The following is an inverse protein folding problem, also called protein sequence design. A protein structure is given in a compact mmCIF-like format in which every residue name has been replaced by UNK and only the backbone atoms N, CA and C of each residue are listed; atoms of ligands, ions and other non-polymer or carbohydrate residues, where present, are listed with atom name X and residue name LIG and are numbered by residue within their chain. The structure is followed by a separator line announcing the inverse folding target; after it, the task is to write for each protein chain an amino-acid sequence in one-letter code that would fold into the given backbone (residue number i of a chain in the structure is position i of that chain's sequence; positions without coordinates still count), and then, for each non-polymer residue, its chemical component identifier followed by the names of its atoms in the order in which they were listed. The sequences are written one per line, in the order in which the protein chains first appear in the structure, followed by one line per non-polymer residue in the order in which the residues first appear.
data_IF_605313533887
#
_entry.id   IF_605313533887
#
_cell.length_a   1.000
_cell.length_b   1.000
_cell.length_c   1.000
_cell.angle_alpha   90.00
_cell.angle_beta   90.00
_cell.angle_gamma   90.00
#
_symmetry.space_group_name_H-M   'P 1'
#
loop_
_entity.id
_entity.type
_entity.pdbx_description
1 polymer ?
#
# COMPACT_ATOMS: atom_id res chain seq x y z
N UNK A 1 -7.15 -6.37 -32.97
CA UNK A 1 -8.62 -5.55 -32.28
C UNK A 1 -9.29 -6.58 -32.07
N UNK A 2 -9.96 -7.46 -32.28
CA UNK A 2 -11.01 -8.59 -31.53
C UNK A 2 -10.70 -8.89 -30.30
N UNK A 3 -9.57 -9.12 -30.10
CA UNK A 3 -9.61 -9.76 -28.59
C UNK A 3 -9.49 -8.95 -27.32
N UNK A 4 -9.17 -7.70 -27.35
CA UNK A 4 -9.26 -6.66 -26.60
C UNK A 4 -11.14 -6.46 -26.01
N UNK A 5 -12.08 -6.44 -27.10
CA UNK A 5 -13.51 -6.30 -27.59
C UNK A 5 -13.98 -7.87 -26.83
N UNK A 6 -13.26 -8.66 -26.76
CA UNK A 6 -13.82 -10.10 -26.16
C UNK A 6 -13.86 -9.98 -24.73
N UNK A 7 -12.36 -9.34 -24.52
CA UNK A 7 -11.64 -9.20 -22.85
C UNK A 7 -12.93 -8.54 -22.27
N UNK A 8 -12.98 -7.32 -23.04
CA UNK A 8 -13.98 -6.38 -22.39
C UNK A 8 -15.31 -6.76 -22.19
N UNK A 9 -16.23 -7.34 -23.19
CA UNK A 9 -17.33 -8.38 -22.55
C UNK A 9 -17.41 -9.24 -21.58
N UNK A 10 -16.13 -9.84 -21.80
CA UNK A 10 -16.33 -11.04 -21.09
C UNK A 10 -16.55 -10.66 -19.30
N UNK A 11 -15.14 -9.55 -19.11
CA UNK A 11 -15.17 -8.95 -18.01
C UNK A 11 -16.34 -7.95 -17.39
N UNK A 12 -17.24 -7.37 -18.50
CA UNK A 12 -18.39 -6.56 -18.48
C UNK A 12 -19.46 -7.71 -17.72
N UNK A 13 -19.46 -9.00 -18.52
CA UNK A 13 -20.62 -10.19 -18.51
C UNK A 13 -19.96 -10.28 -16.63
N UNK A 14 -18.93 -10.98 -16.58
CA UNK A 14 -18.52 -11.63 -14.95
C UNK A 14 -18.77 -10.10 -13.79
N UNK A 15 -18.64 -8.96 -14.44
CA UNK A 15 -18.90 -8.07 -12.96
C UNK A 15 -20.40 -7.85 -13.16
N UNK A 16 -21.33 -7.99 -13.81
CA UNK A 16 -22.77 -8.21 -14.04
C UNK A 16 -23.10 -9.57 -12.85
N UNK A 17 -22.67 -10.98 -13.34
CA UNK A 17 -23.06 -12.62 -12.76
C UNK A 17 -22.17 -12.20 -11.04
N UNK A 18 -20.79 -11.86 -11.08
CA UNK A 18 -20.57 -11.66 -9.92
C UNK A 18 -19.63 -10.66 -9.10
N UNK A 19 -20.41 -9.86 -10.00
CA UNK A 19 -19.70 -8.25 -9.26
C UNK A 19 -20.46 -8.02 -8.33
N UNK A 20 -20.16 -6.60 -7.68
CA UNK A 20 -21.05 -6.35 -6.36
C UNK A 20 -21.98 -4.68 -7.36
N UNK A 21 -23.40 -5.80 -6.73
CA UNK A 21 -24.29 -4.67 -6.74
C UNK A 21 -24.10 -3.27 -5.90
N UNK A 22 -24.52 -2.43 -6.92
CA UNK A 22 -24.17 -0.69 -6.03
C UNK A 22 -22.98 -0.74 -5.31
N UNK A 23 -21.96 -0.85 -6.03
CA UNK A 23 -20.81 -0.79 -4.96
C UNK A 23 -21.05 0.92 -4.39
N UNK A 24 -20.33 1.08 -3.25
CA UNK A 24 -19.74 1.90 -2.71
C UNK A 24 -18.75 3.13 -3.15
N UNK A 25 -18.47 4.45 -3.18
CA UNK A 25 -17.28 5.07 -3.36
C UNK A 25 -16.39 4.60 -2.45
N UNK A 26 -14.71 4.20 -3.12
CA UNK A 26 -13.73 3.45 -2.13
C UNK A 26 -13.09 5.37 -2.04
N UNK A 27 -13.08 5.41 -0.75
CA UNK A 27 -11.74 7.04 -0.23
C UNK A 27 -10.55 6.41 -0.05
N UNK A 28 -9.60 6.44 -0.49
CA UNK A 28 -8.17 5.75 -0.27
C UNK A 28 -7.23 7.08 0.20
N UNK A 29 -6.74 6.48 1.30
CA UNK A 29 -5.96 7.71 2.03
C UNK A 29 -4.34 7.05 2.07
N UNK A 30 -3.63 8.25 1.79
CA UNK A 30 -1.91 7.49 1.55
C UNK A 30 -1.39 8.33 2.15
N UNK A 31 -1.04 8.37 2.92
CA UNK A 31 0.46 9.30 3.52
C UNK A 31 1.56 8.73 2.67
N UNK A 32 2.14 10.13 2.12
CA UNK A 32 3.15 10.02 1.41
C UNK A 32 5.03 10.78 1.73
N UNK A 33 6.09 10.93 1.47
CA UNK A 33 6.53 11.78 1.50
C UNK A 33 7.83 11.19 0.28
N UNK A 34 8.74 12.56 -0.08
CA UNK A 34 9.42 12.76 -1.19
C UNK A 34 10.64 11.89 -0.80
N UNK A 35 11.13 10.59 -1.34
CA UNK A 35 12.14 10.21 -0.89
C UNK A 35 12.67 8.77 -2.56
N UNK A 36 13.39 8.43 -2.02
CA UNK A 36 14.01 7.36 -3.51
C UNK A 36 13.01 7.06 -3.68
N UNK A 37 12.35 6.01 -3.59
CA UNK A 37 11.34 5.07 -4.32
C UNK A 37 10.00 5.43 -4.30
N UNK A 38 9.97 6.56 -3.95
CA UNK A 38 8.15 7.32 -3.28
C UNK A 38 7.86 6.94 -5.09
N UNK A 39 7.96 7.34 -5.77
CA UNK A 39 7.72 7.39 -7.50
C UNK A 39 7.39 5.71 -7.71
N UNK A 40 7.76 4.85 -7.23
CA UNK A 40 7.51 3.57 -7.88
C UNK A 40 6.35 3.34 -7.07
N UNK A 41 6.46 3.30 -5.29
CA UNK A 41 5.21 2.89 -4.78
C UNK A 41 4.18 3.86 -5.29
N UNK A 42 4.53 5.27 -5.34
CA UNK A 42 2.82 5.60 -5.62
C UNK A 42 2.52 4.96 -7.53
N UNK A 43 3.45 4.89 -7.80
CA UNK A 43 2.90 4.40 -9.23
C UNK A 43 2.18 2.90 -9.38
N UNK A 44 3.06 2.04 -8.11
CA UNK A 44 2.29 0.58 -7.64
C UNK A 44 0.65 0.90 -7.20
N UNK A 45 0.27 1.78 -6.33
CA UNK A 45 -0.41 1.64 -5.95
C UNK A 45 -1.42 1.89 -7.14
N UNK A 46 -1.47 3.42 -7.93
CA UNK A 46 -1.87 4.41 -8.54
C UNK A 46 -2.54 3.07 -9.84
N UNK A 47 -1.44 2.05 -10.56
CA UNK A 47 -2.19 1.01 -11.11
C UNK A 47 -2.54 0.06 -10.65
N UNK A 48 -3.16 -0.07 -9.14
CA UNK A 48 -3.63 -0.90 -8.80
C UNK A 48 -5.34 -0.23 -8.60
N UNK A 49 -5.43 0.90 -8.15
CA UNK A 49 -6.49 1.84 -8.03
C UNK A 49 -7.32 1.87 -9.74
N UNK A 50 -6.42 2.32 -10.55
CA UNK A 50 -7.10 2.32 -11.58
C UNK A 50 -7.92 0.90 -12.14
N UNK A 51 -7.18 0.01 -11.77
CA UNK A 51 -7.72 -1.24 -11.96
C UNK A 51 -9.08 -2.01 -11.49
N UNK A 52 -9.71 -0.90 -10.37
CA UNK A 52 -10.86 -1.13 -9.36
C UNK A 52 -11.82 -1.01 -10.37
N UNK A 53 -13.06 -1.78 -10.11
CA UNK A 53 -14.69 -1.41 -10.91
C UNK A 53 -15.26 -0.37 -9.99
N UNK A 54 -14.91 0.32 -9.07
CA UNK A 54 -15.22 0.98 -8.29
C UNK A 54 -14.89 2.81 -8.32
N UNK A 55 -15.72 3.72 -8.31
CA UNK A 55 -15.57 5.38 -7.89
C UNK A 55 -14.60 5.28 -6.67
N UNK A 56 -13.41 5.40 -7.10
CA UNK A 56 -12.19 5.77 -6.50
C UNK A 56 -11.80 7.22 -5.98
N UNK A 57 -12.24 7.75 -4.56
CA UNK A 57 -11.48 9.14 -4.36
C UNK A 57 -9.99 8.78 -3.76
N UNK A 58 -8.72 9.23 -4.64
CA UNK A 58 -7.48 8.83 -3.84
C UNK A 58 -6.84 10.61 -3.33
N UNK A 59 -7.03 9.88 -1.76
CA UNK A 59 -6.22 11.60 -0.82
C UNK A 59 -5.40 10.93 -0.85
N UNK A 60 -3.87 11.83 -1.12
CA UNK A 60 -2.78 11.71 -0.74
C UNK A 60 -2.62 12.76 -0.59
N UNK A 61 -1.72 12.27 1.00
CA UNK A 61 -1.01 13.43 2.03
C UNK A 61 0.79 13.45 2.15
N UNK A 62 1.36 14.50 1.51
CA UNK A 62 2.60 14.76 1.50
C UNK A 62 3.64 15.60 2.13
N UNK A 63 4.19 14.53 3.38
CA UNK A 63 4.70 15.22 4.53
C UNK A 63 5.80 15.81 3.72
N UNK A 64 6.15 17.20 4.52
CA UNK A 64 6.99 18.28 3.77
C UNK A 64 6.37 19.55 2.82
N UNK A 65 4.98 19.17 2.85
CA UNK A 65 4.16 20.13 1.59
C UNK A 65 4.05 19.29 0.46
N UNK A 66 3.26 19.93 -0.41
CA UNK A 66 2.79 19.38 -1.98
C UNK A 66 3.68 19.37 -2.76
N UNK A 67 4.32 18.55 -3.38
CA UNK A 67 5.55 19.10 -4.44
C UNK A 67 4.55 18.65 -6.04
N UNK A 68 5.30 19.26 -6.46
CA UNK A 68 4.71 19.48 -8.02
C UNK A 68 5.28 18.38 -8.81
N UNK A 69 6.17 17.73 -8.46
CA UNK A 69 6.78 16.49 -8.85
C UNK A 69 5.66 15.46 -8.24
N UNK A 70 5.72 15.25 -6.99
CA UNK A 70 4.35 14.62 -6.56
C UNK A 70 2.96 14.46 -7.69
N UNK A 71 2.69 15.85 -7.49
CA UNK A 71 1.16 15.77 -8.22
C UNK A 71 1.24 15.83 -9.61
N UNK A 72 2.54 16.10 -10.19
CA UNK A 72 2.89 15.42 -12.02
C UNK A 72 2.56 14.33 -11.89
N UNK A 73 3.20 13.16 -10.88
CA UNK A 73 2.93 12.07 -11.07
C UNK A 73 1.33 11.36 -10.70
N UNK A 74 0.89 12.11 -10.27
CA UNK A 74 -0.60 11.51 -9.52
C UNK A 74 -1.59 12.32 -10.86
N UNK A 75 -1.12 13.43 -11.55
CA UNK A 75 -1.98 13.64 -12.64
C UNK A 75 -2.21 12.68 -13.48
N UNK A 76 -1.17 11.79 -13.78
CA UNK A 76 -1.47 10.49 -14.77
C UNK A 76 -2.41 9.56 -14.22
N UNK A 77 -3.48 9.26 -13.06
CA UNK A 77 -4.27 8.72 -12.83
C UNK A 77 -5.38 9.54 -12.82
N UNK A 78 -5.83 10.74 -12.75
CA UNK A 78 -7.17 11.65 -12.96
C UNK A 78 -8.01 11.49 -13.92
N UNK A 79 -7.58 10.63 -14.74
CA UNK A 79 -8.58 10.31 -16.20
C UNK A 79 -9.40 9.12 -15.47
N UNK A 80 -9.45 8.32 -14.19
CA UNK A 80 -9.65 7.08 -14.21
C UNK A 80 -10.08 7.50 -11.96
N UNK A 81 -9.16 8.44 -11.40
CA UNK A 81 -9.87 8.13 -10.25
C UNK A 81 -9.71 9.90 -9.91
N UNK A 82 -10.53 9.78 -9.01
CA UNK A 82 -10.33 11.27 -8.41
C UNK A 82 -9.62 11.83 -7.51
N UNK A 83 -8.33 12.57 -7.87
CA UNK A 83 -7.31 12.87 -7.21
C UNK A 83 -7.23 14.10 -5.78
N UNK A 84 -6.61 13.63 -4.80
CA UNK A 84 -6.81 14.84 -3.70
C UNK A 84 -5.54 14.99 -3.24
N UNK A 85 -4.35 16.06 -3.86
CA UNK A 85 -3.30 16.20 -2.91
C UNK A 85 -2.85 17.00 -1.95
N UNK A 86 -2.84 17.16 -0.76
CA UNK A 86 -2.79 17.64 0.07
C UNK A 86 -1.20 17.67 0.79
N UNK A 87 -0.92 18.53 1.04
CA UNK A 87 0.27 18.99 1.68
C UNK A 87 0.33 19.25 3.36
N UNK A 88 1.06 18.27 3.96
CA UNK A 88 1.43 18.26 5.49
C UNK A 88 2.62 18.89 5.76
N UNK A 89 2.68 19.67 6.52
CA UNK A 89 3.65 20.84 6.91
C UNK A 89 4.67 20.14 7.83
N UNK A 90 4.70 19.37 8.79
CA UNK A 90 5.06 18.75 8.84
C UNK A 90 6.26 17.74 7.97
N UNK A 91 7.67 17.78 8.32
CA UNK A 91 8.73 16.89 7.28
C UNK A 91 8.59 15.82 7.68
N UNK A 92 9.05 14.46 7.20
CA UNK A 92 9.44 13.12 7.52
C UNK A 92 9.96 12.95 8.33
N UNK A 93 10.61 12.10 9.93
CA UNK A 93 11.80 12.14 10.07
C UNK A 93 12.07 11.51 9.94
N UNK A 94 13.77 11.24 10.26
CA UNK A 94 14.67 10.65 9.67
C UNK A 94 14.50 9.00 10.51
N UNK A 95 14.34 8.77 12.12
CA UNK A 95 14.32 7.86 12.89
C UNK A 95 12.36 7.25 12.45
N UNK A 96 13.10 6.26 12.75
CA UNK A 96 11.79 5.47 12.23
C UNK A 96 10.04 5.42 13.29
N UNK A 97 10.75 5.55 14.83
CA UNK A 97 10.15 5.88 15.66
C UNK A 97 9.13 7.40 15.18
N UNK A 98 9.60 8.32 14.98
CA UNK A 98 9.18 9.66 15.05
C UNK A 98 8.30 9.59 13.30
N UNK A 99 8.13 8.50 12.41
CA UNK A 99 7.72 8.18 11.36
C UNK A 99 6.25 7.69 11.49
N UNK A 100 6.23 6.61 12.51
CA UNK A 100 4.74 6.25 12.62
C UNK A 100 4.00 7.37 12.84
N UNK A 101 4.26 8.02 14.37
CA UNK A 101 3.31 9.24 14.72
C UNK A 101 3.00 10.65 13.72
N UNK A 102 4.11 10.65 12.63
CA UNK A 102 3.67 11.47 12.09
C UNK A 102 2.89 10.64 10.43
N UNK A 103 2.91 9.71 10.01
CA UNK A 103 2.05 8.83 9.20
C UNK A 103 0.74 8.86 9.68
N UNK A 104 0.51 8.83 11.19
CA UNK A 104 -1.10 8.53 11.96
C UNK A 104 -1.49 9.88 11.91
N UNK A 105 -0.77 11.10 11.68
CA UNK A 105 -0.81 12.39 11.86
C UNK A 105 -1.38 12.75 10.58
N UNK A 106 -1.00 12.15 9.32
CA UNK A 106 -1.80 12.73 7.98
C UNK A 106 -2.78 11.75 8.15
N UNK A 107 -2.88 10.48 8.22
CA UNK A 107 -4.07 9.42 8.24
C UNK A 107 -5.45 10.84 8.84
N UNK A 108 -5.40 10.71 10.04
CA UNK A 108 -5.42 12.20 10.47
C UNK A 108 -6.49 13.11 9.92
N UNK A 109 -5.30 14.15 9.18
CA UNK A 109 -5.21 15.07 8.39
C UNK A 109 -6.33 14.94 6.97
N UNK A 110 -6.10 13.57 6.65
CA UNK A 110 -7.32 13.36 5.56
C UNK A 110 -8.58 12.70 5.90
N UNK A 111 -8.40 12.36 7.23
CA UNK A 111 -10.10 12.18 7.63
C UNK A 111 -10.94 13.36 7.81
N UNK A 112 -9.77 14.59 8.05
CA UNK A 112 -10.77 15.85 8.85
C UNK A 112 -10.85 16.56 6.95
N UNK A 113 -10.72 16.34 6.08
CA UNK A 113 -10.88 16.69 4.52
C UNK A 113 -12.21 15.71 4.38
N UNK A 114 -12.24 14.20 4.54
CA UNK A 114 -13.34 13.58 4.40
C UNK A 114 -14.52 14.21 5.05
N UNK A 115 -14.66 14.96 6.32
CA UNK A 115 -15.74 14.97 7.24
C UNK A 115 -16.14 16.03 6.76
N UNK A 116 -14.79 17.24 6.12
CA UNK A 116 -15.28 19.09 5.82
C UNK A 116 -16.12 18.83 4.25
N UNK A 117 -15.64 17.81 3.81
CA UNK A 117 -16.42 17.69 1.90
C UNK A 117 -17.58 16.44 2.38
N UNK A 118 -18.02 16.01 3.37
CA UNK A 118 -18.84 14.95 3.66
C UNK A 118 -18.57 14.08 2.43
N UNK A 119 -17.71 13.13 1.93
CA UNK A 119 -17.25 12.21 1.04
C UNK A 119 -17.77 10.92 2.21
N UNK A 120 -18.74 10.69 0.97
CA UNK A 120 -19.58 9.45 1.09
C UNK A 120 -19.23 8.18 0.52
N UNK A 121 -18.89 6.91 1.38
CA UNK A 121 -17.85 5.95 0.98
C UNK A 121 -17.15 4.94 1.73
N UNK A 122 -16.68 4.14 1.77
CA UNK A 122 -15.73 3.13 2.52
C UNK A 122 -14.10 3.88 2.31
N UNK A 123 -13.67 4.28 3.29
CA UNK A 123 -12.28 4.79 4.18
C UNK A 123 -11.34 3.21 4.05
N UNK A 124 -10.13 3.48 3.42
CA UNK A 124 -9.70 2.44 3.33
C UNK A 124 -8.16 3.32 3.42
N UNK A 125 -7.34 2.99 4.26
CA UNK A 125 -5.57 3.45 4.38
C UNK A 125 -4.70 2.44 3.92
N UNK A 126 -3.97 2.87 2.80
CA UNK A 126 -3.51 2.51 2.16
C UNK A 126 -1.71 3.23 1.99
N UNK A 127 -1.04 2.54 2.31
CA UNK A 127 0.20 3.03 2.28
C UNK A 127 0.88 2.45 1.11
N UNK A 128 1.60 3.76 0.43
CA UNK A 128 2.15 3.82 -0.51
C UNK A 128 3.21 2.54 -0.95
N UNK A 129 4.03 1.94 -0.03
CA UNK A 129 4.49 0.81 -0.24
C UNK A 129 3.74 -0.67 -0.12
N UNK A 130 2.38 -0.54 0.37
CA UNK A 130 1.78 -1.47 0.73
C UNK A 130 1.86 -2.78 -0.82
N UNK A 131 1.59 -3.87 -0.86
CA UNK A 131 0.66 -4.75 -1.71
C UNK A 131 -0.84 -5.17 -1.26
N UNK A 132 -1.59 -4.96 -2.29
CA UNK A 132 -2.89 -4.97 -2.16
C UNK A 132 -3.66 -6.19 -3.33
N UNK A 133 -4.38 -7.31 -2.60
CA UNK A 133 -5.19 -7.43 -3.58
C UNK A 133 -6.30 -7.02 -4.41
N UNK A 134 -6.94 -7.14 -5.66
CA UNK A 134 -7.99 -6.79 -5.91
C UNK A 134 -8.90 -7.40 -4.81
N UNK A 135 -8.72 -8.81 -4.46
CA UNK A 135 -9.81 -8.58 -4.03
C UNK A 135 -9.85 -8.47 -2.59
N UNK A 136 -9.14 -7.88 -1.71
CA UNK A 136 -9.67 -6.88 -0.37
C UNK A 136 -10.92 -6.07 -0.89
N UNK A 137 -10.36 -5.27 -2.28
CA UNK A 137 -11.32 -3.85 -2.47
C UNK A 137 -12.57 -4.52 -2.62
N UNK A 138 -13.31 -5.80 -2.64
CA UNK A 138 -14.11 -6.18 -3.36
C UNK A 138 -14.65 -6.62 -2.14
N UNK A 139 -14.16 -7.27 -0.92
CA UNK A 139 -14.58 -7.83 0.50
C UNK A 139 -14.94 -6.17 1.42
N UNK A 140 -14.57 -5.55 1.23
CA UNK A 140 -14.52 -3.85 1.85
C UNK A 140 -16.00 -3.30 1.64
N UNK A 141 -16.38 -3.66 0.62
CA UNK A 141 -17.41 -3.36 0.21
C UNK A 141 -18.90 -3.33 0.74
N UNK A 142 -18.77 -4.51 1.83
CA UNK A 142 -19.40 -5.15 2.37
C UNK A 142 -19.72 -4.34 4.14
N UNK A 143 -18.89 -3.44 4.40
CA UNK A 143 -18.30 -3.30 5.81
C UNK A 143 -19.37 -1.88 5.99
N UNK A 144 -20.28 -2.25 7.10
CA UNK A 144 -21.48 -1.47 7.58
C UNK A 144 -20.42 -0.10 8.47
N UNK A 145 -19.19 -0.82 9.24
CA UNK A 145 -18.86 -0.32 10.31
C UNK A 145 -17.51 -0.17 10.20
N UNK A 146 -16.45 -1.23 11.00
CA UNK A 146 -15.40 -1.11 11.17
C UNK A 146 -14.73 -2.31 10.85
N UNK A 147 -13.50 -2.65 9.74
CA UNK A 147 -13.16 -4.15 9.59
C UNK A 147 -11.74 -4.65 8.92
N UNK A 148 -11.00 -5.69 9.51
CA UNK A 148 -9.94 -6.02 9.80
C UNK A 148 -9.79 -7.25 9.23
N UNK A 149 -8.66 -8.27 8.81
CA UNK A 149 -8.31 -8.75 8.04
C UNK A 149 -6.94 -9.61 9.31
N UNK A 150 -6.85 -11.27 8.93
CA UNK A 150 -5.71 -12.36 10.06
C UNK A 150 -4.96 -13.42 9.38
N UNK A 151 -4.77 -13.87 9.88
CA UNK A 151 -4.15 -15.87 9.47
C UNK A 151 -4.76 -16.75 9.81
N UNK A 152 -4.87 -17.63 9.82
CA UNK A 152 -4.77 -19.32 9.96
C UNK A 152 -4.53 -19.61 10.84
N UNK A 153 -4.85 -20.51 12.03
CA UNK A 153 -4.55 -21.62 12.71
C UNK A 153 -3.59 -22.67 12.31
N UNK A 154 -2.35 -22.43 12.57
CA UNK A 154 -1.18 -23.64 12.73
C UNK A 154 0.21 -23.15 13.44
N UNK A 155 0.19 -23.09 14.88
CA UNK A 155 1.79 -23.09 15.24
C UNK A 155 3.44 -22.80 14.36
N UNK A 156 3.02 -21.11 13.69
CA UNK A 156 4.44 -20.79 13.03
C UNK A 156 4.37 -19.59 13.68
N UNK A 157 5.63 -18.99 13.38
CA UNK A 157 5.93 -17.62 14.10
C UNK A 157 6.05 -16.55 13.25
N UNK A 158 5.36 -16.62 11.96
CA UNK A 158 4.76 -15.77 10.49
C UNK A 158 3.92 -14.67 11.71
N UNK A 159 4.63 -13.54 10.67
CA UNK A 159 4.08 -12.03 11.66
C UNK A 159 2.89 -11.40 10.91
N UNK A 160 1.74 -12.01 10.92
CA UNK A 160 0.27 -12.05 10.70
C UNK A 160 -0.26 -11.21 11.93
N UNK A 161 -0.88 -10.07 11.22
CA UNK A 161 -1.92 -9.15 12.31
C UNK A 161 -3.45 -9.73 11.77
N UNK A 162 -4.06 -9.51 13.06
CA UNK A 162 -6.07 -8.89 11.98
C UNK A 162 -6.68 -9.59 13.54
N UNK A 163 -8.45 -10.02 12.88
CA UNK A 163 -9.04 -10.70 13.63
C UNK A 163 -8.71 -11.33 14.45
N UNK A 164 -9.59 -12.59 15.57
CA UNK A 164 -9.50 -13.52 15.82
C UNK A 164 -10.75 -14.25 16.93
N UNK A 165 -11.76 -15.02 15.54
CA UNK A 165 -12.85 -15.02 16.14
C UNK A 165 -13.28 -16.36 16.35
N UNK A 166 -14.33 -16.32 17.18
CA UNK A 166 -14.78 -18.04 18.29
C UNK A 166 -15.51 -18.77 17.00
N UNK A 167 -16.30 -19.91 17.90
CA UNK A 167 -17.16 -20.60 16.53
C UNK A 167 -18.14 -20.28 15.65
N UNK A 168 -18.44 -19.12 16.54
CA UNK A 168 -19.72 -18.30 15.87
C UNK A 168 -19.03 -17.81 14.25
N UNK A 169 -18.31 -17.66 13.95
CA UNK A 169 -17.75 -16.26 13.45
C UNK A 169 -17.68 -14.87 14.12
N UNK A 170 -17.88 -14.47 15.42
CA UNK A 170 -18.01 -13.52 15.70
C UNK A 170 -16.43 -13.37 16.21
N UNK A 171 -15.68 -11.52 16.19
CA UNK A 171 -15.12 -10.85 16.81
C UNK A 171 -14.61 -11.83 18.49
N UNK A 172 -13.53 -12.27 18.75
CA UNK A 172 -13.47 -12.86 20.22
C UNK A 172 -11.51 -11.84 20.53
N UNK A 173 -11.45 -11.49 19.74
CA UNK A 173 -9.77 -11.14 19.86
C UNK A 173 -9.15 -10.83 18.79
N UNK A 174 -8.08 -9.99 18.85
CA UNK A 174 -6.88 -9.87 17.82
C UNK A 174 -5.66 -10.89 17.86
N UNK A 175 -5.13 -11.11 16.81
CA UNK A 175 -3.49 -11.38 16.54
C UNK A 175 -3.15 -10.19 16.14
N UNK A 176 -2.06 -9.87 17.33
CA UNK A 176 -1.20 -8.70 17.10
C UNK A 176 0.69 -9.41 17.40
N UNK A 177 1.45 -8.46 16.79
CA UNK A 177 2.99 -8.98 16.64
C UNK A 177 3.27 -8.75 18.03
N UNK A 178 3.58 -9.86 18.76
CA UNK A 178 3.77 -9.95 19.61
C UNK A 178 6.07 -9.77 19.72
N UNK A 179 6.06 -8.79 20.18
CA UNK A 179 7.38 -8.58 20.47
C UNK A 179 8.17 -8.27 21.16
N UNK A 180 7.21 -9.14 22.33
CA UNK A 180 8.03 -9.98 23.27
C UNK A 180 9.16 -11.12 23.44
N UNK A 181 8.67 -11.69 22.17
CA UNK A 181 8.90 -13.10 21.73
C UNK A 181 10.84 -12.56 21.57
N UNK A 182 11.02 -11.96 20.92
CA UNK A 182 12.09 -11.30 20.42
C UNK A 182 13.08 -10.62 21.20
N UNK A 183 12.44 -10.14 22.31
CA UNK A 183 12.88 -9.36 23.58
C UNK A 183 14.64 -10.36 23.66
N UNK A 184 15.17 -9.38 23.64
CA UNK A 184 16.86 -9.81 23.76
C UNK A 184 17.51 -10.65 22.11
N UNK A 185 16.66 -11.08 21.58
CA UNK A 185 17.52 -11.61 20.20
C UNK A 185 17.67 -10.41 19.58
N UNK A 186 19.29 -10.06 19.61
CA UNK A 186 19.38 -8.91 18.54
C UNK A 186 20.16 -9.48 17.55
N UNK A 187 19.75 -9.02 15.99
CA UNK A 187 20.96 -9.26 15.15
C UNK A 187 21.51 -8.49 15.03
N UNK A 188 23.36 -8.38 14.87
CA UNK A 188 24.03 -7.86 14.64
C UNK A 188 23.78 -6.79 13.44
N UNK A 189 22.89 -5.53 13.39
CA UNK A 189 23.16 -4.58 12.67
C UNK A 189 24.46 -3.53 12.22
N UNK A 190 24.64 -3.65 11.10
CA UNK A 190 25.85 -2.75 10.26
C UNK A 190 25.01 -2.09 9.96
N UNK A 191 25.31 -0.32 10.99
CA UNK A 191 24.41 0.59 10.73
C UNK A 191 22.88 1.25 11.21
N UNK A 192 22.03 2.15 11.65
CA UNK A 192 20.86 2.52 11.91
C UNK A 192 19.63 1.47 11.47
N UNK A 193 19.93 0.32 10.77
CA UNK A 193 18.98 -0.59 10.70
C UNK A 193 18.20 -1.53 11.88
N UNK A 194 17.58 -0.18 12.53
CA UNK A 194 15.98 -1.22 13.40
C UNK A 194 15.45 -1.92 12.32
N UNK A 195 15.64 -3.23 12.26
CA UNK A 195 13.72 -3.65 11.23
C UNK A 195 13.18 -3.55 11.77
N UNK A 196 12.24 -2.82 11.08
CA UNK A 196 10.91 -2.07 10.97
C UNK A 196 9.93 -3.33 11.57
N UNK A 197 9.42 -3.57 13.24
CA UNK A 197 8.42 -4.35 13.42
C UNK A 197 7.00 -3.99 13.57
N UNK A 198 6.37 -4.13 12.75
CA UNK A 198 5.18 -4.37 12.84
C UNK A 198 4.41 -4.00 14.35
N UNK A 199 3.71 -3.06 14.48
CA UNK A 199 2.91 -2.64 15.86
C UNK A 199 2.09 -3.79 16.36
N UNK A 200 0.91 -3.16 16.95
CA UNK A 200 -0.21 -3.98 17.40
C UNK A 200 -1.04 -4.26 15.79
N UNK A 201 -1.90 -3.41 15.90
CA UNK A 201 -2.79 -3.36 14.11
C UNK A 201 -2.26 -2.25 13.02
N UNK A 202 -1.91 -2.37 12.42
CA UNK A 202 -1.26 -1.31 11.33
C UNK A 202 -2.68 -0.76 10.81
N UNK A 203 -2.67 0.24 10.40
CA UNK A 203 -3.63 1.50 9.67
C UNK A 203 -4.31 0.88 8.44
N UNK A 204 -3.39 0.15 7.77
CA UNK A 204 -4.09 -0.26 5.91
C UNK A 204 -4.64 -1.93 6.64
N UNK A 205 -4.77 -2.57 7.43
CA UNK A 205 -5.43 -3.52 7.98
C UNK A 205 -6.96 -2.74 8.82
N UNK A 206 -7.28 -1.58 8.45
CA UNK A 206 -8.28 -1.02 8.95
C UNK A 206 -9.23 -0.23 8.33
N UNK A 207 -10.95 -0.61 8.13
CA UNK A 207 -11.33 0.14 6.73
C UNK A 207 -12.48 0.06 7.75
N UNK A 208 -12.84 1.64 7.57
CA UNK A 208 -14.07 2.15 7.94
C UNK A 208 -15.59 3.20 6.93
N UNK A 209 -16.43 3.03 7.34
CA UNK A 209 -17.52 3.73 6.72
C UNK A 209 -17.25 4.97 7.29
N UNK A 210 -17.39 6.20 6.26
CA UNK A 210 -16.78 7.71 5.94
C UNK A 210 -17.53 8.40 6.48
N UNK A 211 -19.36 8.16 6.69
CA UNK A 211 -20.39 8.71 7.18
C UNK A 211 -20.03 8.76 8.84
N UNK A 212 -19.30 7.90 9.66
CA UNK A 212 -18.93 7.81 10.91
C UNK A 212 -18.18 9.32 11.46
N UNK A 213 -17.57 9.49 10.13
CA UNK A 213 -16.84 10.94 10.47
C UNK A 213 -17.26 12.05 10.42
N UNK A 214 -18.78 12.00 9.40
CA UNK A 214 -19.16 13.31 8.93
C UNK A 214 -20.81 13.60 9.34
N UNK A 215 -21.72 12.05 10.11
CA UNK A 215 -23.33 12.24 9.73
C UNK A 215 -23.14 12.13 11.24
N UNK A 216 -23.82 12.64 11.88
CA UNK A 216 -24.50 12.66 13.47
C UNK A 216 -25.60 11.78 13.22
N UNK A 217 -24.88 10.59 14.83
CA UNK A 217 -25.69 9.31 14.96
C UNK A 217 -25.49 8.82 16.19
N UNK A 218 -26.34 8.30 16.87
CA UNK A 218 -26.14 7.63 18.17
C UNK A 218 -25.52 6.87 18.48
N UNK A 219 -24.32 6.40 17.58
CA UNK A 219 -22.97 5.30 17.88
C UNK A 219 -22.40 5.52 17.23
N UNK A 220 -21.79 7.55 17.13
CA UNK A 220 -20.48 8.15 16.97
C UNK A 220 -19.46 7.80 17.93
N UNK A 221 -18.61 7.44 17.65
CA UNK A 221 -17.50 7.47 18.65
C UNK A 221 -16.69 8.64 18.98
N UNK A 222 -16.37 8.71 19.89
CA UNK A 222 -16.05 10.06 20.94
C UNK A 222 -14.89 10.83 20.38
N UNK A 223 -13.41 10.03 19.78
CA UNK A 223 -12.30 10.43 18.95
C UNK A 223 -12.42 11.07 17.83
N UNK A 224 -13.89 10.84 17.38
CA UNK A 224 -13.91 11.54 15.76
C UNK A 224 -14.56 13.23 15.92
N UNK A 225 -15.24 13.38 16.97
CA UNK A 225 -15.10 14.45 17.75
C UNK A 225 -14.44 15.74 17.53
N UNK A 226 -13.23 15.22 18.24
CA UNK A 226 -12.67 16.00 18.80
C UNK A 226 -10.75 15.02 18.17
N UNK A 227 -10.49 15.03 16.88
CA UNK A 227 -9.17 14.68 15.99
C UNK A 227 -8.13 15.88 16.00
N UNK A 228 -8.28 17.00 16.54
CA UNK A 228 -7.20 17.41 17.06
C UNK A 228 -6.97 17.40 18.57
N UNK A 229 -7.78 17.09 19.33
CA UNK A 229 -7.26 16.14 20.67
C UNK A 229 -6.69 14.77 20.54
N UNK A 230 -7.05 14.18 19.67
CA UNK A 230 -6.28 12.92 19.27
C UNK A 230 -4.95 13.52 18.77
N UNK A 231 -4.73 14.26 18.07
CA UNK A 231 -3.38 14.78 17.93
C UNK A 231 -2.38 15.72 18.88
N UNK A 232 -3.36 15.60 19.83
CA UNK A 232 -2.99 16.92 20.60
C UNK A 232 -2.71 16.42 21.84
N UNK A 233 -2.96 15.21 22.69
CA UNK A 233 -2.97 13.99 23.15
C UNK A 233 -1.25 13.97 23.59
N UNK A 234 -0.91 14.37 24.61
CA UNK A 234 0.37 13.79 25.03
C UNK A 234 0.50 12.86 26.23
N UNK A 235 -0.69 11.67 25.55
CA UNK A 235 -0.97 10.78 26.78
C UNK A 235 0.06 9.50 26.06
N UNK A 236 -0.32 8.34 26.83
CA UNK A 236 0.21 6.67 26.56
C UNK A 236 -0.55 6.30 25.73
N UNK A 237 -1.75 6.66 25.03
CA UNK A 237 -2.53 6.14 23.75
C UNK A 237 -1.73 6.53 22.93
N UNK A 238 -1.18 5.70 22.04
CA UNK A 238 -0.54 5.27 20.90
C UNK A 238 -0.69 5.46 19.67
N UNK A 239 -1.53 6.36 18.85
CA UNK A 239 -1.99 6.65 17.82
C UNK A 239 -1.69 6.23 16.72
N UNK A 240 -0.53 5.46 16.92
CA UNK A 240 0.17 4.32 16.12
C UNK A 240 -0.85 3.58 15.73
N UNK A 241 -1.66 3.01 16.34
CA UNK A 241 -2.44 1.92 16.00
C UNK A 241 -3.84 2.85 15.79
N UNK A 242 -4.77 2.18 14.78
CA UNK A 242 -6.08 2.33 14.45
C UNK A 242 -7.05 1.10 15.87
N UNK A 243 -6.55 0.68 16.88
CA UNK A 243 -7.43 -0.35 17.56
C UNK A 243 -7.03 0.37 19.25
N UNK A 244 -6.54 1.74 19.34
CA UNK A 244 -6.90 2.38 19.81
C UNK A 244 -8.22 3.24 20.02
N UNK A 245 -8.60 3.80 18.61
CA UNK A 245 -9.80 3.84 18.04
C UNK A 245 -10.92 2.86 18.33
N UNK A 246 -10.86 1.70 18.48
CA UNK A 246 -11.91 0.77 18.72
C UNK A 246 -12.40 0.89 20.18
N UNK A 247 -12.94 1.03 20.71
CA UNK A 247 -13.58 0.91 22.19
C UNK A 247 -14.87 -0.20 22.10
N UNK A 248 -14.84 -0.52 21.14
CA UNK A 248 -16.34 -1.81 21.32
C UNK A 248 -16.09 -2.26 19.97
N UNK A 249 -15.73 -3.36 20.32
CA UNK A 249 -15.43 -4.41 19.63
C UNK A 249 -16.90 -5.63 19.01
N UNK A 250 -18.05 -4.61 19.67
CA UNK A 250 -19.08 -5.03 18.55
C UNK A 250 -19.46 -4.03 16.95
N UNK A 251 -18.86 -3.13 17.22
CA UNK A 251 -18.79 -2.70 16.34
C UNK A 251 -17.62 -2.89 15.11
N UNK A 252 -17.16 -3.86 15.66
CA UNK A 252 -15.95 -4.24 14.24
C UNK A 252 -16.77 -5.76 13.60
N UNK A 253 -16.42 -5.51 12.35
CA UNK A 253 -16.75 -6.65 11.45
C UNK A 253 -15.81 -7.33 10.87
N UNK A 254 -15.29 -8.88 11.04
CA UNK A 254 -13.90 -9.26 10.45
C UNK A 254 -13.82 -9.60 9.18
N UNK A 255 -13.10 -9.22 8.35
CA UNK A 255 -12.87 -9.38 6.89
C UNK A 255 -12.50 -10.68 7.04
N UNK A 256 -12.29 -11.24 5.46
CA UNK A 256 -11.41 -12.52 5.15
C UNK A 256 -12.10 -13.73 5.61
N UNK A 257 -13.56 -13.98 5.82
CA UNK A 257 -13.76 -14.61 6.89
C UNK A 257 -13.42 -15.01 8.10
N UNK A 258 -13.44 -14.05 8.59
CA UNK A 258 -12.52 -14.08 10.04
C UNK A 258 -10.76 -14.16 9.72
N UNK A 259 -10.35 -13.48 8.77
CA UNK A 259 -8.63 -13.28 8.91
C UNK A 259 -8.49 -14.94 8.01
N UNK A 260 -8.86 -15.91 7.62
CA UNK A 260 -9.03 -17.27 6.87
C UNK A 260 -7.95 -16.60 5.79
N UNK A 261 -7.93 -15.42 5.61
CA UNK A 261 -7.56 -14.82 4.33
C UNK A 261 -6.33 -14.04 3.86
N UNK A 262 -5.26 -13.88 3.78
CA UNK A 262 -4.11 -12.58 3.78
C UNK A 262 -4.64 -11.82 2.53
N UNK A 263 -5.00 -11.09 2.32
CA UNK A 263 -5.30 -10.30 1.13
C UNK A 263 -4.42 -8.60 1.28
N UNK A 264 -3.58 -8.30 2.20
CA UNK A 264 -2.88 -7.73 2.20
C UNK A 264 -1.61 -8.03 2.72
N UNK A 265 -0.37 -6.99 2.24
CA UNK A 265 1.13 -7.38 2.32
C UNK A 265 2.02 -5.88 3.04
N UNK A 266 2.28 -5.82 4.38
CA UNK A 266 2.82 -4.81 4.55
C UNK A 266 4.46 -5.32 4.23
N UNK A 267 4.88 -4.66 2.86
CA UNK A 267 6.27 -4.47 2.20
C UNK A 267 6.74 -3.31 2.26
N UNK A 268 7.25 -2.83 3.58
CA UNK A 268 8.22 -1.55 3.50
C UNK A 268 9.55 -1.65 2.84
N UNK A 269 9.88 -2.24 2.33
CA UNK A 269 11.03 -1.73 0.99
C UNK A 269 11.26 -0.40 1.24
N UNK A 270 11.93 0.32 2.24
CA UNK A 270 12.33 1.47 2.60
C UNK A 270 13.98 1.73 2.40
N UNK A 271 14.50 2.80 1.52
CA UNK A 271 15.90 3.80 1.58
C UNK A 271 15.43 4.03 2.80
N UNK A 272 16.66 5.00 3.31
CA UNK A 272 16.77 6.16 4.34
C UNK A 272 15.92 7.29 3.99
N UNK A 273 15.07 7.93 4.43
CA UNK A 273 13.95 8.76 4.18
C UNK A 273 15.13 10.51 3.60
N UNK A 274 16.61 10.45 4.52
CA UNK A 274 17.19 11.37 3.61
C UNK A 274 18.08 10.74 2.07
N UNK A 275 17.76 9.33 1.60
CA UNK A 275 17.96 8.68 0.74
C UNK A 275 17.97 9.54 -0.65
N UNK A 276 18.66 9.96 -1.16
CA UNK A 276 18.64 10.63 -2.64
C UNK A 276 19.39 9.97 -3.21
N UNK A 277 18.39 9.91 -4.82
CA UNK A 277 19.77 9.44 -5.60
C UNK A 277 21.05 10.25 -5.61
N UNK A 278 22.12 9.78 -6.04
CA UNK A 278 23.17 10.61 -6.31
C UNK A 278 23.28 11.44 -7.21
N UNK A 279 22.96 13.02 -7.05
CA UNK A 279 22.99 13.89 -8.15
C UNK A 279 24.17 13.60 -9.36
N UNK A 280 24.44 13.18 -10.47
CA UNK A 280 25.52 12.70 -11.09
C UNK A 280 25.99 11.38 -11.40
N UNK A 281 25.10 10.40 -11.29
CA UNK A 281 25.49 8.94 -11.46
C UNK A 281 24.64 8.57 -12.78
N UNK A 282 23.50 9.40 -13.23
CA UNK A 282 23.18 9.23 -14.96
C UNK A 282 24.33 9.50 -15.87
N UNK A 283 25.10 8.62 -15.77
CA UNK A 283 26.00 9.00 -17.56
C UNK A 283 25.23 8.21 -18.66
N UNK A 284 24.60 9.19 -19.10
CA UNK A 284 23.46 9.26 -20.44
C UNK A 284 25.23 9.30 -21.56
N UNK A 285 25.76 8.20 -21.76
CA UNK A 285 26.86 8.01 -22.91
C UNK A 285 26.45 8.31 -24.46
N UNK A 286 25.92 9.53 -25.24
CA UNK A 286 25.17 9.61 -26.90
C UNK A 286 26.75 8.93 -27.02
N UNK A 287 26.43 7.33 -27.73
CA UNK A 287 27.08 6.62 -28.61
C UNK A 287 26.32 7.33 -29.97
N UNK A 288 27.21 7.95 -30.73
CA UNK A 288 27.01 8.71 -31.70
C UNK A 288 26.77 7.70 -33.19
N UNK A 289 26.26 6.25 -32.73
CA UNK A 289 26.67 5.55 -34.23
C UNK A 289 25.37 4.40 -34.22
N UNK A 290 24.44 4.65 -33.14
CA UNK A 290 23.13 3.92 -33.42
C UNK A 290 21.77 4.82 -33.00
N UNK A 291 20.76 4.54 -33.47
CA UNK A 291 19.62 5.27 -33.15
C UNK A 291 18.99 4.92 -32.44
N UNK A 292 19.21 4.35 -31.33
CA UNK A 292 18.43 3.73 -30.12
C UNK A 292 19.05 4.62 -28.57
N UNK A 293 18.24 4.28 -27.63
CA UNK A 293 18.50 4.67 -26.26
C UNK A 293 18.48 3.50 -25.80
N UNK A 294 19.52 3.17 -25.11
CA UNK A 294 19.69 2.24 -24.03
C UNK A 294 20.15 2.84 -22.78
N UNK A 295 19.69 2.68 -21.33
CA UNK A 295 19.35 2.77 -20.41
C UNK A 295 20.37 1.58 -19.69
N UNK A 296 21.99 2.33 -19.78
CA UNK A 296 23.31 1.38 -18.79
C UNK A 296 22.54 1.80 -17.55
N UNK A 297 22.17 0.71 -16.27
CA UNK A 297 22.29 0.79 -15.12
C UNK A 297 23.43 0.11 -14.96
N UNK A 298 24.54 1.15 -13.97
CA UNK A 298 25.65 0.25 -13.10
C UNK A 298 25.15 -0.31 -11.94
N UNK A 299 24.79 -1.25 -11.96
CA UNK A 299 24.75 -2.10 -10.42
C UNK A 299 26.01 -2.37 -9.94
N UNK A 300 26.27 -1.70 -8.95
CA UNK A 300 27.49 -2.16 -8.31
C UNK A 300 27.07 -3.21 -7.40
N UNK A 301 28.06 -4.63 -7.73
CA UNK A 301 27.73 -5.46 -6.63
C UNK A 301 29.15 -5.03 -5.73
N UNK A 302 28.68 -5.09 -4.62
CA UNK A 302 29.18 -4.86 -3.12
C UNK A 302 29.79 -6.02 -2.73
N UNK A 303 30.87 -6.68 -3.83
CA UNK A 303 31.81 -7.54 -3.18
C UNK A 303 32.49 -7.52 -1.86
N UNK A 304 32.85 -7.83 -0.57
CA UNK A 304 33.64 -7.40 0.48
C UNK A 304 34.64 -8.00 0.24
N UNK A 305 36.20 -7.70 0.05
CA UNK A 305 37.23 -7.66 0.25
C UNK A 305 37.81 -7.72 -1.37
N UNK A 306 39.05 -6.85 -1.91
CA UNK A 306 39.97 -6.84 -2.29
C UNK A 306 39.91 -7.22 -4.03
N UNK A 307 40.53 -6.09 -4.65
CA UNK A 307 40.21 -5.92 -6.23
C UNK A 307 39.82 -6.03 -7.20
N UNK A 308 39.83 -4.24 -7.96
CA UNK A 308 38.88 -3.94 -8.49
C UNK A 308 39.21 -5.00 -9.66
N UNK A 309 37.62 -5.28 -10.15
CA UNK A 309 37.25 -5.78 -11.64
C UNK A 309 35.73 -5.48 -11.83
N UNK A 310 35.75 -4.58 -12.94
CA UNK A 310 34.89 -3.66 -13.60
C UNK A 310 34.20 -4.87 -14.21
N UNK A 311 33.00 -5.71 -13.99
CA UNK A 311 32.80 -6.63 -14.87
C UNK A 311 31.15 -5.91 -15.35
N UNK A 312 31.13 -5.44 -16.50
CA UNK A 312 29.99 -4.57 -17.18
C UNK A 312 29.43 -6.10 -17.47
N UNK A 313 28.59 -6.33 -17.25
CA UNK A 313 27.31 -7.14 -17.30
C UNK A 313 26.05 -6.47 -18.42
N UNK A 314 26.29 -6.91 -19.74
CA UNK A 314 25.07 -6.64 -20.88
C UNK A 314 23.98 -7.05 -20.44
N UNK A 315 22.57 -6.54 -19.95
CA UNK A 315 21.44 -6.57 -19.74
C UNK A 315 20.99 -6.61 -20.97
N UNK A 316 20.88 -7.21 -22.08
CA UNK A 316 20.28 -6.74 -23.33
C UNK A 316 18.48 -7.24 -23.13
N UNK A 317 17.73 -6.31 -22.37
CA UNK A 317 16.58 -6.81 -22.17
C UNK A 317 15.94 -6.37 -24.12
N UNK A 318 16.17 -7.92 -24.89
CA UNK A 318 14.91 -8.62 -25.69
C UNK A 318 13.71 -8.27 -25.26
N UNK A 319 12.98 -7.02 -25.53
CA UNK A 319 11.39 -6.99 -25.70
C UNK A 319 10.98 -7.47 -26.64
N UNK A 320 10.58 -8.94 -27.13
CA UNK A 320 10.12 -9.10 -28.00
C UNK A 320 8.88 -9.74 -27.79
N UNK A 321 7.96 -8.61 -28.46
CA UNK A 321 6.74 -8.54 -28.81
C UNK A 321 5.89 -9.59 -28.99
N UNK A 322 5.62 -10.59 -28.25
CA UNK A 322 4.59 -11.89 -28.58
C UNK A 322 3.42 -11.22 -29.14
N UNK A 323 2.95 -11.29 -30.81
CA UNK A 323 1.20 -11.23 -30.82
C UNK A 323 1.51 -12.77 -31.50
N UNK A 324 0.28 -13.11 -31.49
CA UNK A 324 0.16 -14.59 -31.74
C UNK A 324 -0.57 -14.68 -33.45
N UNK A 325 0.59 -15.50 -34.37
CA UNK A 325 -0.13 -16.14 -34.84
C UNK A 325 0.64 -17.60 -35.69
N UNK A 326 -0.90 -17.81 -35.83
CA UNK A 326 -0.75 -19.58 -36.49
C UNK A 326 0.28 -20.72 -36.59
N UNK A 327 -0.13 -21.65 -36.01
CA UNK A 327 -0.20 -22.77 -36.78
C UNK A 327 1.06 -24.12 -37.06
N UNK A 328 1.00 -25.34 -36.49
CA UNK A 328 1.01 -26.48 -37.31
C UNK A 328 2.65 -26.87 -37.50
N UNK A 329 2.96 -27.82 -36.87
CA UNK A 329 3.60 -29.44 -37.25
C UNK A 329 4.89 -29.72 -36.72
N UNK A 330 5.18 -30.33 -36.14
CA UNK A 330 6.49 -31.30 -36.49
C UNK A 330 7.52 -31.14 -35.25
N UNK A 331 6.90 -32.65 -34.57
CA UNK A 331 7.73 -33.34 -34.02
C UNK A 331 8.88 -33.80 -34.53
N UNK A 332 10.11 -33.57 -33.80
CA UNK A 332 11.35 -34.84 -33.70
C UNK A 332 12.32 -34.08 -34.02
N UNK A 333 13.15 -34.64 -33.07
CA UNK A 333 14.69 -35.36 -33.09
C UNK A 333 15.97 -34.66 -32.56
N UNK A 334 16.24 -34.95 -31.95
CA UNK A 334 17.38 -35.00 -31.83
C UNK A 334 19.33 -34.00 -31.67
N UNK A 335 19.92 -34.32 -30.64
CA UNK A 335 21.05 -33.16 -30.59
C UNK A 335 22.36 -33.54 -30.72
N UNK A 336 23.00 -32.50 -31.72
CA UNK A 336 24.48 -32.35 -31.95
C UNK A 336 24.94 -31.21 -31.18
N UNK A 337 26.05 -31.31 -31.11
CA UNK A 337 26.77 -31.57 -30.00
C UNK A 337 28.02 -30.92 -29.28
#
# INVERSE_FOLDING_TARGET
MKAHKIIEAVQREQKVQYGIKNPRSLIVVTPTYVRTFQALHLTGLMHTLMNLPYDVVWIVVEAGGATNETAALLAKSKVKVKVMHIGFEKKMPIFWEGRHKVESEMRLKALRVVREQKLDGIVMFADDSNMHSLELFDEIQNVEWIAVDEEDEKKSPLAVQGPACNASDRLSGWHTFNTGVYKGRNANYIGDMAVVLPRKLEWSGFVMNSRLVWKEAEFRPDWIKDLDVVVAGDGEDDIGSPLSLVKDASMVEPLGRCGKKVMLWWLRAEARADSKFPSGLVILLKFSSYNHWMILIVLFSMCFGLISYLSVTFLSLHMHSVTSEHANNVLNGKPLS
#
